data_IF_505836116742
#
_entry.id   IF_505836116742
#
_cell.length_a   1.000
_cell.length_b   1.000
_cell.length_c   1.000
_cell.angle_alpha   90.00
_cell.angle_beta   90.00
_cell.angle_gamma   90.00
#
_symmetry.space_group_name_H-M   'P 1'
#
loop_
_entity.id
_entity.type
_entity.pdbx_description
1 polymer ?
#
# COMPACT_ATOMS: atom_id res chain seq x y z
N UNK A 1 -1.35 -24.59 35.24
CA UNK A 1 -1.01 -25.37 33.94
C UNK A 1 -1.04 -23.90 32.77
N UNK A 2 0.39 -24.68 32.23
CA UNK A 2 0.99 -23.60 30.94
C UNK A 2 0.39 -23.25 29.74
N UNK A 3 0.57 -22.52 29.20
CA UNK A 3 0.82 -22.68 27.40
C UNK A 3 -0.72 -22.13 26.74
N UNK A 4 -1.10 -21.23 25.95
CA UNK A 4 -0.26 -20.78 24.82
C UNK A 4 -0.39 -19.38 24.18
N UNK A 5 0.65 -18.12 24.41
CA UNK A 5 0.14 -16.86 23.68
C UNK A 5 0.71 -17.62 22.37
N UNK A 6 -0.27 -17.31 21.48
CA UNK A 6 0.03 -17.66 20.01
C UNK A 6 0.42 -15.83 19.96
N UNK A 7 1.96 -15.73 19.55
CA UNK A 7 2.16 -14.54 18.99
C UNK A 7 2.35 -14.92 17.47
N UNK A 8 1.50 -13.90 16.89
CA UNK A 8 1.80 -13.42 15.52
C UNK A 8 2.40 -13.27 15.19
N UNK A 9 3.69 -13.74 14.68
CA UNK A 9 4.97 -13.70 14.05
C UNK A 9 4.43 -12.72 12.87
N UNK A 10 4.12 -12.03 12.27
CA UNK A 10 4.09 -11.23 11.00
C UNK A 10 5.30 -11.51 10.77
N UNK A 11 6.19 -12.72 9.62
CA UNK A 11 6.87 -12.49 8.74
C UNK A 11 6.89 -11.32 7.75
N UNK A 12 7.05 -10.43 7.43
CA UNK A 12 7.28 -9.41 6.37
C UNK A 12 8.64 -9.90 5.63
N UNK A 13 8.04 -10.72 4.60
CA UNK A 13 8.52 -10.90 3.41
C UNK A 13 8.64 -9.79 2.24
N UNK A 14 10.16 -9.37 2.10
CA UNK A 14 10.36 -8.34 1.12
C UNK A 14 9.69 -8.43 -0.53
N UNK A 15 8.94 -8.31 -0.70
CA UNK A 15 9.11 -8.59 -2.39
C UNK A 15 8.86 -7.11 -3.23
N UNK A 16 9.94 -7.63 -3.95
CA UNK A 16 10.25 -6.80 -5.15
C UNK A 16 9.10 -6.64 -5.98
N UNK A 17 8.19 -5.29 -5.88
CA UNK A 17 8.05 -4.80 -6.98
C UNK A 17 6.73 -5.41 -7.81
N UNK A 18 5.71 -4.78 -8.22
CA UNK A 18 5.26 -4.42 -9.72
C UNK A 18 3.41 -4.24 -9.26
N UNK A 19 3.09 -2.97 -9.27
CA UNK A 19 2.26 -2.14 -8.76
C UNK A 19 2.40 -0.98 -7.91
N UNK A 20 2.43 -0.09 -8.20
CA UNK A 20 3.50 0.93 -7.19
C UNK A 20 2.19 1.24 -6.54
N UNK A 21 1.50 0.36 -5.11
CA UNK A 21 0.82 1.34 -4.30
C UNK A 21 1.77 2.40 -3.11
N UNK A 22 0.75 3.37 -3.30
CA UNK A 22 1.63 4.42 -2.55
C UNK A 22 1.53 3.87 -0.96
N UNK A 23 2.86 4.12 -0.46
CA UNK A 23 3.45 3.14 0.52
C UNK A 23 3.10 4.88 1.66
N UNK A 24 2.42 4.84 2.59
CA UNK A 24 2.26 5.35 3.43
C UNK A 24 3.33 6.63 3.90
N UNK A 25 3.42 7.31 4.00
CA UNK A 25 4.65 8.15 4.42
C UNK A 25 4.41 9.42 5.62
N UNK A 26 5.44 9.34 6.59
CA UNK A 26 5.12 10.05 8.15
C UNK A 26 6.19 10.80 7.68
N UNK A 27 6.35 12.19 7.70
CA UNK A 27 7.29 12.75 7.94
C UNK A 27 8.15 13.29 8.80
N UNK A 28 9.66 12.93 9.29
CA UNK A 28 10.58 13.06 9.96
C UNK A 28 10.31 14.60 10.53
N UNK A 29 10.63 14.83 11.98
CA UNK A 29 10.74 16.30 12.14
C UNK A 29 11.77 17.13 11.63
N UNK A 30 13.35 16.20 11.50
CA UNK A 30 14.48 16.90 10.75
C UNK A 30 14.03 16.68 9.51
N UNK A 31 13.23 17.03 8.51
CA UNK A 31 13.16 17.23 7.10
C UNK A 31 14.00 18.12 6.27
N UNK A 32 13.77 19.46 6.43
CA UNK A 32 14.48 20.27 6.39
C UNK A 32 15.63 20.47 6.14
N UNK A 33 16.24 20.23 7.80
CA UNK A 33 17.84 19.89 7.74
C UNK A 33 18.36 19.02 6.85
N UNK A 34 18.10 17.96 6.66
CA UNK A 34 18.46 16.53 5.86
C UNK A 34 18.05 17.12 4.24
N UNK A 35 17.36 17.56 3.59
CA UNK A 35 17.52 18.23 2.81
C UNK A 35 18.15 19.56 2.06
N UNK A 36 18.64 19.95 3.41
CA UNK A 36 19.40 21.20 3.17
C UNK A 36 20.68 20.61 3.44
N UNK A 37 21.33 19.28 4.10
CA UNK A 37 22.29 18.21 4.10
C UNK A 37 22.66 17.92 2.64
N UNK A 38 21.74 17.28 1.89
CA UNK A 38 21.84 16.66 0.77
C UNK A 38 21.89 17.52 -0.01
N UNK A 39 20.93 18.69 -0.37
CA UNK A 39 21.35 19.93 -1.42
C UNK A 39 22.78 20.05 -1.42
N UNK A 40 23.29 20.52 -0.29
CA UNK A 40 24.94 21.00 -0.31
C UNK A 40 25.63 19.70 -0.53
N UNK A 41 25.55 18.45 -0.30
CA UNK A 41 26.36 17.53 -0.71
C UNK A 41 26.23 17.38 -2.64
N UNK A 42 24.85 17.92 -2.96
CA UNK A 42 24.92 17.30 -4.56
C UNK A 42 25.54 18.54 -5.23
N UNK A 43 24.73 19.55 -4.78
CA UNK A 43 25.49 20.77 -5.47
C UNK A 43 26.41 21.41 -5.19
N UNK A 44 27.75 21.15 -5.48
CA UNK A 44 29.34 21.62 -5.15
C UNK A 44 29.19 23.28 -5.35
N UNK A 45 28.29 24.14 -6.30
CA UNK A 45 28.52 25.42 -6.25
C UNK A 45 27.60 26.44 -5.06
N UNK A 46 27.31 26.42 -4.34
CA UNK A 46 26.00 26.92 -3.89
C UNK A 46 26.46 27.27 -2.84
N UNK A 47 26.79 28.43 -2.37
CA UNK A 47 27.52 29.25 -1.57
C UNK A 47 26.11 29.50 -0.40
N UNK A 48 24.43 29.82 -0.78
CA UNK A 48 23.88 30.66 -0.37
C UNK A 48 22.54 29.03 -0.47
N UNK A 49 21.92 28.93 0.49
CA UNK A 49 20.76 27.92 0.94
C UNK A 49 19.86 28.27 1.21
N UNK A 50 19.47 29.96 1.06
CA UNK A 50 18.72 30.70 1.48
C UNK A 50 17.85 31.15 0.21
N UNK A 51 16.19 31.29 0.64
CA UNK A 51 15.61 31.28 0.03
C UNK A 51 15.08 32.13 -1.67
N UNK A 52 14.44 31.65 -2.74
CA UNK A 52 14.39 30.03 -3.13
C UNK A 52 15.29 29.90 -4.10
N UNK A 53 16.08 28.94 -4.13
CA UNK A 53 16.54 28.25 -4.72
C UNK A 53 16.50 27.54 -5.78
N UNK A 54 16.18 28.43 -7.06
CA UNK A 54 15.76 27.26 -8.41
C UNK A 54 16.52 26.74 -9.09
N UNK A 55 16.63 25.15 -9.32
CA UNK A 55 17.45 24.18 -9.55
C UNK A 55 17.75 25.05 -11.35
N UNK A 56 18.88 25.08 -11.58
CA UNK A 56 19.97 25.64 -12.86
C UNK A 56 19.45 24.56 -14.09
N UNK A 57 19.52 23.31 -13.55
CA UNK A 57 19.76 21.96 -14.40
C UNK A 57 19.34 20.59 -14.21
N UNK A 58 18.69 20.30 -14.94
CA UNK A 58 17.92 19.07 -15.17
C UNK A 58 18.62 18.21 -14.34
N UNK A 59 19.68 17.66 -14.61
CA UNK A 59 20.24 17.02 -13.80
C UNK A 59 21.07 16.98 -12.68
N UNK A 60 21.13 18.26 -12.08
CA UNK A 60 20.92 18.63 -10.62
C UNK A 60 20.14 18.44 -9.77
N UNK A 61 18.40 18.75 -10.27
CA UNK A 61 17.37 18.85 -10.19
C UNK A 61 17.22 16.72 -10.05
N UNK A 62 17.47 16.04 -11.04
CA UNK A 62 17.09 14.83 -10.65
C UNK A 62 18.61 14.07 -9.63
N UNK A 63 19.52 14.79 -9.27
CA UNK A 63 20.38 13.98 -8.74
C UNK A 63 19.66 14.73 -7.06
N UNK A 64 19.39 15.38 -6.89
CA UNK A 64 18.75 16.02 -5.76
C UNK A 64 17.47 15.23 -5.04
N UNK A 65 16.84 14.79 -6.20
CA UNK A 65 15.62 14.48 -5.80
C UNK A 65 15.83 12.66 -5.64
N UNK A 66 16.47 12.32 -6.20
CA UNK A 66 16.96 11.41 -6.49
C UNK A 66 17.29 10.56 -4.99
N UNK A 67 18.38 11.48 -4.51
CA UNK A 67 18.84 11.39 -3.04
C UNK A 67 18.27 11.22 -1.84
N UNK A 68 16.83 12.49 -1.96
CA UNK A 68 16.46 12.32 -1.30
C UNK A 68 14.91 11.23 -1.03
N UNK A 69 14.94 10.61 -2.57
CA UNK A 69 13.73 9.24 -2.28
C UNK A 69 14.50 8.65 -1.58
N UNK A 70 15.73 8.12 -2.17
CA UNK A 70 16.88 7.10 -1.05
C UNK A 70 16.42 7.44 0.72
N UNK A 71 16.64 8.66 0.84
CA UNK A 71 16.84 9.31 2.31
C UNK A 71 15.31 8.60 3.11
N UNK A 72 14.78 9.52 2.11
CA UNK A 72 13.26 9.53 3.31
C UNK A 72 12.26 7.95 2.66
N UNK A 73 12.93 7.03 1.67
CA UNK A 73 12.22 6.05 1.26
C UNK A 73 11.01 6.27 0.49
N UNK A 74 10.54 7.06 -0.02
CA UNK A 74 9.39 7.97 -0.18
C UNK A 74 9.93 8.29 -2.24
N UNK A 75 8.68 7.58 -2.61
CA UNK A 75 8.83 7.57 -4.39
C UNK A 75 8.10 8.71 -4.69
N UNK A 76 8.47 9.86 -5.45
CA UNK A 76 8.05 10.80 -6.06
C UNK A 76 7.44 9.97 -7.13
N UNK A 77 5.95 10.79 -7.45
CA UNK A 77 5.27 10.52 -8.64
C UNK A 77 5.29 11.23 -9.74
N UNK A 78 5.30 10.57 -10.98
CA UNK A 78 5.49 11.29 -11.97
C UNK A 78 4.96 12.60 -12.31
N UNK A 79 3.41 12.71 -11.81
CA UNK A 79 2.67 13.85 -12.07
C UNK A 79 3.38 14.94 -11.36
N UNK A 80 3.76 15.08 -10.03
CA UNK A 80 4.25 15.89 -9.20
C UNK A 80 5.73 16.67 -9.52
N UNK A 81 6.12 15.77 -10.54
CA UNK A 81 7.92 16.34 -10.75
C UNK A 81 7.96 17.71 -11.68
N UNK A 82 6.67 17.91 -11.82
CA UNK A 82 6.79 19.15 -12.35
C UNK A 82 6.94 20.79 -12.11
N UNK A 83 5.93 20.00 -10.55
CA UNK A 83 5.74 21.21 -9.68
C UNK A 83 6.71 21.58 -8.90
N UNK A 84 7.83 20.67 -8.49
CA UNK A 84 9.02 21.06 -7.67
C UNK A 84 10.08 21.46 -8.79
N UNK A 85 10.01 22.78 -8.67
CA UNK A 85 10.51 23.75 -9.34
C UNK A 85 12.06 24.34 -8.23
N UNK A 86 11.63 24.71 -7.29
CA UNK A 86 12.41 24.57 -6.38
C UNK A 86 12.89 24.19 -5.05
N UNK A 87 13.66 24.36 -4.29
CA UNK A 87 13.44 23.78 -2.91
C UNK A 87 13.14 23.73 -1.61
N UNK A 88 12.12 24.46 -1.79
CA UNK A 88 10.92 25.37 -0.77
C UNK A 88 9.47 24.22 -1.14
N UNK A 89 9.75 23.87 -2.61
CA UNK A 89 8.64 23.17 -2.81
C UNK A 89 8.93 21.46 -2.74
N UNK A 90 9.94 21.38 -2.93
CA UNK A 90 10.70 20.39 -2.29
C UNK A 90 10.46 19.32 -0.10
N UNK A 91 11.27 20.78 -0.38
CA UNK A 91 10.36 21.02 1.57
C UNK A 91 9.13 20.20 1.84
N UNK A 92 8.13 21.22 0.67
CA UNK A 92 6.65 21.09 1.00
C UNK A 92 6.21 19.98 1.01
N UNK A 93 6.52 19.12 -0.30
CA UNK A 93 6.65 17.88 -0.57
C UNK A 93 6.64 16.74 0.19
N UNK A 94 7.31 16.67 0.91
CA UNK A 94 8.48 16.05 2.43
C UNK A 94 7.77 16.14 3.18
N UNK A 95 7.47 17.73 3.46
CA UNK A 95 6.54 17.73 4.74
C UNK A 95 5.00 17.18 4.92
N UNK A 96 4.57 17.02 3.61
CA UNK A 96 3.31 16.74 3.18
C UNK A 96 2.88 14.90 3.79
N UNK A 97 2.13 14.40 4.66
CA UNK A 97 1.48 13.51 5.18
C UNK A 97 1.10 12.95 4.21
N UNK A 98 1.25 11.70 3.72
CA UNK A 98 0.39 10.87 2.65
C UNK A 98 -0.37 9.39 3.65
N UNK A 99 -1.29 9.63 3.65
CA UNK A 99 -2.25 8.21 4.01
C UNK A 99 -2.13 7.18 3.34
N UNK A 100 -2.37 5.93 4.06
CA UNK A 100 -2.44 4.76 3.39
C UNK A 100 -3.85 4.35 2.52
N UNK A 101 -3.71 3.78 1.16
CA UNK A 101 -5.02 4.13 0.51
C UNK A 101 -5.71 3.24 0.97
N UNK A 102 -5.50 2.06 1.66
CA UNK A 102 -6.49 1.19 2.36
C UNK A 102 -6.92 1.72 3.99
N UNK A 103 -7.85 2.47 4.06
CA UNK A 103 -8.36 2.94 5.35
C UNK A 103 -8.53 2.04 6.47
N UNK A 104 -9.45 0.82 5.54
CA UNK A 104 -10.01 -0.39 6.43
C UNK A 104 -8.72 -1.28 7.14
N UNK A 105 -7.73 -1.37 6.22
CA UNK A 105 -6.23 -1.98 7.08
C UNK A 105 -5.84 -1.10 7.91
N UNK A 106 -5.78 0.57 7.65
CA UNK A 106 -5.05 1.23 8.57
C UNK A 106 -5.80 1.34 9.91
N UNK A 107 -7.00 1.52 9.60
CA UNK A 107 -7.64 1.61 11.12
C UNK A 107 -7.44 0.36 11.90
N UNK A 108 -7.18 -0.90 11.21
CA UNK A 108 -7.56 -2.12 11.91
C UNK A 108 -5.90 -1.76 12.45
N UNK A 109 -5.49 -1.36 12.03
CA UNK A 109 -3.58 -1.33 12.74
C UNK A 109 -3.67 -0.16 13.86
N UNK A 110 -4.48 0.65 13.53
CA UNK A 110 -4.59 1.95 14.70
C UNK A 110 -5.02 1.20 15.95
N UNK A 111 -6.14 0.35 15.56
CA UNK A 111 -7.45 -0.04 16.62
C UNK A 111 -6.03 -0.75 17.81
N UNK A 112 -5.05 -2.01 16.94
CA UNK A 112 -4.47 -2.82 17.43
C UNK A 112 -2.85 -2.04 18.44
N UNK A 113 -3.20 -1.24 18.28
CA UNK A 113 -2.09 0.19 18.82
C UNK A 113 -2.73 0.70 20.04
N UNK A 114 -4.09 1.13 19.96
CA UNK A 114 -4.43 1.89 21.06
C UNK A 114 -5.79 1.61 21.47
N UNK A 115 -6.39 0.55 20.38
CA UNK A 115 -7.62 0.19 21.31
C UNK A 115 -8.87 1.02 21.38
N UNK A 116 -9.26 2.08 20.06
CA UNK A 116 -9.68 3.13 19.65
C UNK A 116 -11.41 2.80 19.50
N UNK A 117 -11.92 1.55 19.01
CA UNK A 117 -12.75 1.22 18.99
C UNK A 117 -13.89 1.11 20.06
N UNK A 118 -15.26 1.23 19.73
CA UNK A 118 -16.21 0.78 20.97
C UNK A 118 -15.68 -0.44 20.89
N UNK A 119 -16.36 -0.99 22.21
CA UNK A 119 -17.21 -2.43 22.46
C UNK A 119 -17.51 -3.56 21.50
N UNK A 120 -18.76 -2.55 21.31
CA UNK A 120 -19.61 -3.68 19.91
C UNK A 120 -19.54 -3.26 18.34
N UNK A 121 -17.82 -2.71 17.93
CA UNK A 121 -17.61 -2.66 16.75
C UNK A 121 -16.92 -3.74 16.44
N UNK A 122 -16.27 -4.58 15.69
CA UNK A 122 -15.57 -5.58 14.81
C UNK A 122 -15.03 -5.44 13.74
N UNK A 123 -14.04 -4.81 13.24
CA UNK A 123 -13.17 -5.13 12.09
C UNK A 123 -13.08 -5.88 11.32
N UNK A 124 -13.31 -5.85 10.24
CA UNK A 124 -13.62 -7.73 9.20
C UNK A 124 -12.67 -6.81 8.09
N UNK A 125 -11.07 -7.51 8.41
CA UNK A 125 -10.45 -6.89 7.11
C UNK A 125 -10.18 -7.81 6.32
N UNK A 126 -10.34 -9.19 6.75
CA UNK A 126 -10.62 -10.18 5.18
C UNK A 126 -11.76 -10.34 4.95
N UNK A 127 -11.81 -10.25 3.59
CA UNK A 127 -13.29 -10.43 3.41
C UNK A 127 -13.60 -12.23 3.08
N UNK A 128 -15.14 -12.09 4.07
CA UNK A 128 -15.36 -13.50 3.86
C UNK A 128 -15.65 -13.59 2.32
N UNK A 129 -15.13 -14.83 1.89
CA UNK A 129 -16.02 -15.13 0.33
C UNK A 129 -16.28 -16.46 0.67
N UNK A 130 -17.57 -16.52 -0.43
CA UNK A 130 -18.43 -17.16 -0.62
C UNK A 130 -17.89 -18.75 -0.94
N UNK A 131 -18.04 -19.95 -0.47
CA UNK A 131 -17.42 -21.07 -0.97
C UNK A 131 -18.42 -21.98 -1.29
N UNK A 132 -18.91 -22.36 -2.84
CA UNK A 132 -19.92 -22.84 -3.20
C UNK A 132 -19.80 -24.64 -2.64
N UNK A 133 -19.05 -24.76 -2.09
CA UNK A 133 -19.01 -26.59 -1.46
C UNK A 133 -19.26 -26.10 0.21
N UNK A 134 -18.71 -25.30 0.57
CA UNK A 134 -19.24 -25.16 2.26
C UNK A 134 -20.60 -24.99 2.46
N UNK A 135 -20.87 -25.95 3.18
CA UNK A 135 -22.26 -25.97 4.13
C UNK A 135 -22.70 -25.74 5.29
N UNK A 136 -21.10 -25.25 6.15
CA UNK A 136 -21.16 -25.17 7.46
C UNK A 136 -22.25 -24.23 7.74
N UNK A 137 -21.98 -23.06 7.27
CA UNK A 137 -22.60 -21.44 7.66
C UNK A 137 -23.99 -21.40 7.30
N UNK A 138 -24.87 -21.85 6.00
CA UNK A 138 -25.36 -21.99 5.27
C UNK A 138 -25.74 -23.23 4.84
N UNK A 139 -27.06 -23.39 5.25
CA UNK A 139 -27.84 -24.82 4.35
C UNK A 139 -28.42 -24.73 3.13
N UNK A 140 -28.76 -23.27 2.62
CA UNK A 140 -29.17 -22.88 1.60
C UNK A 140 -28.27 -21.56 1.11
N UNK A 141 -27.80 -21.81 -0.26
CA UNK A 141 -27.13 -20.69 -0.98
C UNK A 141 -28.46 -19.98 -1.70
N UNK A 142 -28.07 -18.77 -1.57
CA UNK A 142 -28.63 -17.43 -2.33
C UNK A 142 -28.27 -17.52 -4.06
N UNK A 143 -27.10 -18.41 -4.55
CA UNK A 143 -25.97 -18.58 -5.85
C UNK A 143 -26.10 -19.73 -5.97
N UNK A 144 -27.21 -20.47 -6.46
CA UNK A 144 -26.75 -21.99 -6.73
C UNK A 144 -26.07 -22.10 -8.23
N UNK A 145 -25.13 -23.13 -8.54
CA UNK A 145 -24.49 -23.18 -9.54
C UNK A 145 -23.38 -22.09 -9.66
N UNK A 146 -23.00 -21.07 -9.04
CA UNK A 146 -22.33 -20.38 -9.14
C UNK A 146 -21.52 -20.60 -8.56
N UNK A 147 -19.83 -20.54 -9.74
CA UNK A 147 -18.42 -20.58 -9.21
C UNK A 147 -18.10 -19.38 -8.70
N UNK A 148 -17.15 -18.95 -8.04
CA UNK A 148 -16.70 -18.30 -7.58
C UNK A 148 -15.39 -17.67 -7.93
N UNK A 149 -15.01 -17.16 -9.45
CA UNK A 149 -13.45 -17.26 -10.10
C UNK A 149 -13.04 -15.62 -9.81
N UNK A 150 -11.91 -15.64 -9.21
CA UNK A 150 -10.82 -14.93 -9.31
C UNK A 150 -10.09 -14.54 -10.85
N UNK A 151 -10.92 -13.26 -11.78
CA UNK A 151 -10.22 -13.43 -12.70
C UNK A 151 -8.52 -11.62 -12.89
N UNK A 152 -8.58 -11.26 -11.26
CA UNK A 152 -7.53 -9.83 -11.47
C UNK A 152 -6.06 -11.60 -10.59
N UNK A 153 -5.25 -10.83 -11.69
CA UNK A 153 -3.72 -11.59 -11.10
C UNK A 153 -3.24 -10.89 -9.74
N UNK A 154 -4.02 -10.49 -9.30
CA UNK A 154 -3.22 -9.98 -7.30
C UNK A 154 -4.22 -10.76 -7.02
N UNK A 155 -5.53 -10.66 -7.14
CA UNK A 155 -6.58 -11.31 -5.85
C UNK A 155 -6.82 -12.68 -6.45
N UNK A 156 -5.83 -13.30 -7.72
CA UNK A 156 -6.02 -14.55 -8.10
C UNK A 156 -4.92 -14.97 -7.18
N UNK A 157 -3.74 -14.62 -6.70
CA UNK A 157 -2.71 -14.95 -6.06
C UNK A 157 -3.05 -15.13 -4.79
N UNK A 158 -3.60 -14.02 -3.80
CA UNK A 158 -4.06 -13.83 -3.05
C UNK A 158 -5.44 -15.01 -2.56
N UNK A 159 -6.06 -15.45 -3.50
CA UNK A 159 -7.33 -15.78 -3.14
C UNK A 159 -7.60 -17.10 -4.00
N UNK A 160 -7.72 -18.31 -3.89
CA UNK A 160 -8.22 -19.05 -4.36
C UNK A 160 -9.52 -19.03 -5.51
N UNK A 161 -9.73 -19.62 -6.43
CA UNK A 161 -10.73 -19.37 -7.33
C UNK A 161 -11.68 -21.15 -6.91
N UNK A 162 -12.89 -20.84 -6.60
CA UNK A 162 -13.57 -21.89 -6.10
C UNK A 162 -15.00 -22.11 -6.82
N UNK A 163 -14.42 -23.69 -7.84
CA UNK A 163 -15.47 -23.69 -8.71
C UNK A 163 -16.51 -24.90 -8.01
N UNK A 164 -18.07 -24.46 -8.69
CA UNK A 164 -18.72 -25.47 -8.51
C UNK A 164 -18.65 -27.16 -9.36
N UNK A 165 -18.88 -28.58 -8.63
CA UNK A 165 -18.81 -29.32 -9.07
C UNK A 165 -19.73 -29.50 -10.47
N UNK A 166 -19.98 -30.16 -11.69
CA UNK A 166 -20.31 -29.99 -12.30
C UNK A 166 -21.86 -30.26 -12.22
N UNK A 167 -22.23 -31.64 -11.80
CA UNK A 167 -23.68 -31.66 -11.32
C UNK A 167 -24.64 -31.00 -10.35
N UNK A 168 -23.78 -29.78 -10.49
CA UNK A 168 -24.98 -28.80 -9.30
C UNK A 168 -24.74 -27.10 -10.23
N UNK A 169 -24.00 -27.23 -11.18
CA UNK A 169 -24.07 -26.07 -12.20
C UNK A 169 -25.32 -25.90 -12.78
N UNK A 170 -26.22 -24.90 -12.77
CA UNK A 170 -27.27 -24.73 -13.66
C UNK A 170 -27.37 -24.09 -14.75
N UNK A 171 -26.06 -24.15 -15.24
CA UNK A 171 -25.68 -23.23 -16.76
C UNK A 171 -24.17 -24.37 -16.82
N UNK A 172 -24.63 -24.88 -18.43
CA UNK A 172 -23.66 -25.55 -18.97
C UNK A 172 -22.35 -24.11 -19.60
N UNK A 173 -21.20 -23.92 -19.39
CA UNK A 173 -19.89 -23.19 -19.61
C UNK A 173 -19.24 -23.64 -20.77
N UNK A 174 -19.17 -22.78 -21.47
CA UNK A 174 -18.00 -23.40 -22.59
C UNK A 174 -16.85 -24.11 -22.61
N UNK A 175 -16.35 -24.25 -20.92
CA UNK A 175 -15.46 -24.50 -20.56
C UNK A 175 -15.64 -26.41 -19.79
N UNK A 176 -17.42 -26.59 -20.09
CA UNK A 176 -17.35 -27.90 -19.46
C UNK A 176 -17.78 -28.86 -20.72
N UNK A 177 -17.63 -28.29 -21.74
CA UNK A 177 -17.31 -29.25 -23.39
C UNK A 177 -15.90 -30.03 -23.50
N UNK A 178 -14.98 -29.66 -22.82
CA UNK A 178 -13.67 -30.29 -23.04
C UNK A 178 -13.31 -31.40 -21.79
#
# INVERSE_FOLDING_TARGET
MYLRGFLCRVKMIPVLFRGAKISPYRPPENVESRIQSLASKCLPNINNLEEPYRFPDRQSKVRVLKACMQEFNHTIPSNVLHEIEDLNSLKDYFHQEVEPEDKLAAMAEENAKQSNLPPNLVLQVEPIRFDPNDKSFFPKTAFPGRSTVMSGIEESKKYPSRRVSKDRRLRIDPEDNV
#
